data_IF_629847820223
#
_entry.id   IF_629847820223
#
_cell.length_a   1.000
_cell.length_b   1.000
_cell.length_c   1.000
_cell.angle_alpha   90.00
_cell.angle_beta   90.00
_cell.angle_gamma   90.00
#
_symmetry.space_group_name_H-M   'P 1'
#
loop_
_entity.id
_entity.type
_entity.pdbx_description
1 polymer ?
#
# COMPACT_ATOMS: atom_id res chain seq x y z
N UNK A 1 -5.72 5.47 22.02
CA UNK A 1 -4.86 4.58 20.76
C UNK A 1 -6.10 4.64 19.80
N UNK A 2 -5.49 4.72 18.56
CA UNK A 2 -6.11 4.67 17.20
C UNK A 2 -6.27 2.90 17.35
N UNK A 3 -7.41 2.27 16.99
CA UNK A 3 -7.92 1.26 17.34
C UNK A 3 -7.61 -0.07 16.42
N UNK A 4 -6.38 0.44 15.48
CA UNK A 4 -6.26 -0.09 14.48
C UNK A 4 -6.80 0.42 13.17
N UNK A 5 -6.32 -0.69 12.26
CA UNK A 5 -7.35 -0.73 10.82
C UNK A 5 -8.39 -1.13 10.75
N UNK A 6 -9.42 -0.80 10.33
CA UNK A 6 -10.47 -1.06 10.23
C UNK A 6 -10.18 -3.14 9.63
N UNK A 7 -11.38 -4.14 10.05
CA UNK A 7 -11.07 -4.92 9.69
C UNK A 7 -11.06 -5.33 8.32
N UNK A 8 -11.55 -5.25 7.58
CA UNK A 8 -12.04 -4.71 6.03
C UNK A 8 -12.13 -3.36 5.31
N UNK A 9 -11.95 -3.17 4.71
CA UNK A 9 -12.53 -1.72 3.81
C UNK A 9 -11.59 -1.10 3.02
N UNK A 10 -11.72 0.15 2.75
CA UNK A 10 -10.77 0.64 1.65
C UNK A 10 -10.66 1.96 2.42
N UNK A 11 -9.46 2.27 1.98
CA UNK A 11 -8.63 3.38 2.73
C UNK A 11 -7.62 4.36 1.67
N UNK A 12 -8.01 5.89 1.66
CA UNK A 12 -7.02 6.51 1.39
C UNK A 12 -6.36 6.90 2.20
N UNK A 13 -4.69 6.62 1.54
CA UNK A 13 -3.42 7.64 2.60
C UNK A 13 -2.86 8.40 1.53
N UNK A 14 -3.29 9.82 1.90
CA UNK A 14 -2.92 10.84 0.94
C UNK A 14 -1.53 11.65 1.42
N UNK A 15 -0.37 11.06 0.55
CA UNK A 15 0.72 12.24 1.11
C UNK A 15 1.09 13.49 0.15
N UNK A 16 1.18 14.00 1.30
CA UNK A 16 1.95 15.82 0.82
C UNK A 16 3.10 15.79 -0.75
N UNK A 17 2.79 16.75 -0.92
CA UNK A 17 3.84 16.61 -2.06
C UNK A 17 5.58 17.28 -1.79
N UNK A 18 5.55 17.22 -0.31
CA UNK A 18 6.57 17.46 -0.29
C UNK A 18 7.24 16.33 1.07
N UNK A 19 7.00 15.16 0.41
CA UNK A 19 6.89 13.96 1.26
C UNK A 19 7.81 12.52 -0.20
N UNK A 20 8.84 12.45 -0.35
CA UNK A 20 9.20 11.69 -1.41
C UNK A 20 8.53 10.58 -1.32
N UNK A 21 8.36 9.88 -2.25
CA UNK A 21 7.57 8.51 -2.16
C UNK A 21 8.44 7.23 -1.47
N UNK A 22 10.10 7.50 -1.89
CA UNK A 22 10.32 6.73 -1.01
C UNK A 22 10.14 6.71 0.78
N UNK A 23 10.11 7.47 1.24
CA UNK A 23 8.84 8.21 2.61
C UNK A 23 8.05 6.96 3.06
N UNK A 24 7.18 6.98 1.95
CA UNK A 24 6.41 5.89 2.15
C UNK A 24 6.45 4.85 3.31
N UNK A 25 7.71 4.08 3.07
CA UNK A 25 8.05 3.32 3.62
C UNK A 25 7.94 3.55 5.07
N UNK A 26 7.65 4.39 5.67
CA UNK A 26 7.78 4.56 7.11
C UNK A 26 6.19 4.00 7.99
N UNK A 27 5.35 4.17 6.79
CA UNK A 27 3.90 3.88 7.36
C UNK A 27 3.44 2.42 7.00
N UNK A 28 4.22 2.71 5.43
CA UNK A 28 3.38 1.07 4.93
C UNK A 28 4.07 -0.12 5.00
N UNK A 29 5.18 0.03 4.79
CA UNK A 29 6.09 -1.16 5.43
C UNK A 29 6.14 -1.76 6.97
N UNK A 30 6.18 -0.78 7.59
CA UNK A 30 5.77 -1.90 9.25
C UNK A 30 4.27 -2.16 9.24
N UNK A 31 3.21 -1.74 8.12
CA UNK A 31 2.17 -2.33 8.19
C UNK A 31 1.34 -3.34 7.67
N UNK A 32 2.94 -3.65 6.41
CA UNK A 32 2.68 -5.11 6.00
C UNK A 32 3.35 -6.08 6.59
N UNK A 33 4.83 -5.44 6.78
CA UNK A 33 5.71 -6.94 7.80
C UNK A 33 4.84 -7.09 8.92
N UNK A 34 4.42 -6.50 9.37
CA UNK A 34 3.35 -7.18 10.44
C UNK A 34 2.40 -8.11 10.37
N UNK A 35 1.27 -7.64 9.02
CA UNK A 35 0.36 -8.49 8.69
C UNK A 35 0.91 -9.69 7.83
N UNK A 36 1.79 -10.35 7.73
CA UNK A 36 2.92 -11.09 6.96
C UNK A 36 3.46 -11.82 8.31
N UNK A 37 4.18 -11.21 9.08
CA UNK A 37 4.35 -12.08 11.03
C UNK A 37 2.88 -12.74 11.16
N UNK A 38 1.72 -11.63 10.94
CA UNK A 38 0.76 -12.33 11.63
C UNK A 38 -0.05 -13.42 10.38
N UNK A 39 0.74 -13.95 9.81
CA UNK A 39 0.42 -15.14 8.65
C UNK A 39 -0.70 -14.10 7.34
N UNK A 40 -1.04 -12.89 7.34
CA UNK A 40 -1.94 -12.63 6.11
C UNK A 40 -1.19 -12.21 5.18
N UNK A 41 -1.60 -12.29 3.93
CA UNK A 41 -1.19 -11.99 2.75
C UNK A 41 -1.35 -10.90 2.73
N UNK A 42 0.03 -10.39 1.48
CA UNK A 42 -0.13 -8.93 1.35
C UNK A 42 0.06 -8.80 -0.43
N UNK A 43 -0.67 -8.11 -1.27
CA UNK A 43 -0.71 -7.65 -2.16
C UNK A 43 -0.17 -6.44 -2.42
N UNK A 44 0.98 -5.94 -3.25
CA UNK A 44 1.78 -4.74 -3.52
C UNK A 44 1.58 -4.30 -4.67
N UNK A 45 1.37 -3.12 -5.21
CA UNK A 45 1.44 -2.19 -6.32
C UNK A 45 2.03 -0.87 -5.90
N UNK A 46 3.64 -1.29 -6.12
CA UNK A 46 4.74 -0.46 -5.84
C UNK A 46 4.13 1.46 -6.50
N UNK A 47 4.84 2.28 -6.09
CA UNK A 47 5.08 3.05 -6.59
C UNK A 47 6.03 3.52 -8.17
N UNK A 48 5.88 3.67 -9.22
CA UNK A 48 6.60 2.94 -10.77
C UNK A 48 7.96 3.30 -10.77
N UNK A 49 9.14 4.58 -9.24
CA UNK A 49 10.07 4.43 -9.31
C UNK A 49 10.51 3.43 -7.92
N UNK A 50 9.63 3.13 -7.50
CA UNK A 50 10.28 1.67 -6.51
C UNK A 50 10.42 0.14 -7.28
N UNK A 51 11.74 -0.49 -7.44
CA UNK A 51 12.13 -1.81 -8.22
C UNK A 51 11.83 -2.93 -6.74
N UNK A 52 12.15 -4.09 -7.33
CA UNK A 52 12.28 -5.52 -6.20
C UNK A 52 13.44 -4.80 -5.31
N UNK A 53 14.55 -4.41 -5.63
CA UNK A 53 15.59 -3.96 -4.81
C UNK A 53 15.01 -3.05 -4.14
N UNK A 54 14.48 -2.35 -3.87
CA UNK A 54 13.95 -1.10 -3.15
C UNK A 54 13.61 -1.67 -2.59
N UNK A 55 12.13 -2.46 -2.45
CA UNK A 55 11.30 -3.78 -1.77
C UNK A 55 12.01 -4.25 -0.91
N UNK A 56 13.28 -5.58 -1.30
CA UNK A 56 14.15 -5.88 -0.04
C UNK A 56 14.69 -5.34 0.37
N UNK A 57 15.25 -3.61 0.20
CA UNK A 57 16.04 -3.00 1.24
C UNK A 57 14.79 -2.35 2.24
N UNK A 58 13.83 -2.14 1.96
CA UNK A 58 12.83 -1.83 2.75
C UNK A 58 12.56 -2.84 3.66
N UNK A 59 12.27 -4.21 3.31
CA UNK A 59 12.28 -5.30 4.44
C UNK A 59 13.01 -5.12 5.32
N UNK A 60 14.37 -5.42 4.89
CA UNK A 60 15.56 -5.77 5.42
C UNK A 60 15.66 -4.25 6.72
N UNK A 61 15.30 -3.59 6.25
CA UNK A 61 15.40 -1.81 7.35
C UNK A 61 14.15 -2.36 8.62
N UNK A 62 13.40 -3.19 8.23
CA UNK A 62 12.45 -3.34 9.60
C UNK A 62 12.47 -5.12 9.92
N UNK A 63 14.16 -5.57 9.56
CA UNK A 63 13.68 -7.11 10.16
C UNK A 63 13.52 -8.38 9.62
N UNK A 64 12.81 -8.10 8.20
CA UNK A 64 12.15 -9.22 7.43
C UNK A 64 13.12 -9.20 6.13
N UNK A 65 12.63 -10.50 5.81
CA UNK A 65 13.84 -11.31 4.61
C UNK A 65 12.31 -11.17 3.68
N UNK A 66 12.15 -10.46 2.33
CA UNK A 66 11.12 -10.43 1.33
C UNK A 66 10.71 -11.94 0.91
N UNK A 67 11.85 -12.58 0.60
CA UNK A 67 11.93 -14.34 0.57
C UNK A 67 11.15 -15.48 1.90
N UNK A 68 11.30 -15.13 2.58
CA UNK A 68 10.60 -15.53 4.05
C UNK A 68 9.03 -15.47 3.39
N UNK A 69 8.37 -14.42 2.77
CA UNK A 69 7.24 -14.16 2.55
C UNK A 69 6.90 -14.33 1.10
N UNK A 70 7.59 -15.02 0.32
CA UNK A 70 6.66 -15.60 -0.88
C UNK A 70 5.60 -16.72 -0.87
N UNK A 71 5.29 -17.20 -0.08
CA UNK A 71 3.91 -17.51 -0.19
C UNK A 71 2.74 -16.80 -0.14
N UNK A 72 3.04 -15.78 0.70
CA UNK A 72 1.69 -14.97 0.77
C UNK A 72 2.26 -13.64 0.12
N UNK A 73 2.88 -13.30 -0.44
CA UNK A 73 3.43 -12.05 -0.90
C UNK A 73 3.81 -11.76 -2.59
N UNK A 74 2.61 -11.18 -2.86
CA UNK A 74 2.40 -10.85 -4.66
C UNK A 74 2.83 -9.62 -4.85
N UNK A 75 3.42 -9.29 -5.52
CA UNK A 75 4.11 -7.28 -5.88
C UNK A 75 3.76 -7.78 -7.50
N UNK A 76 3.13 -6.37 -7.85
CA UNK A 76 2.74 -6.77 -8.97
C UNK A 76 3.38 -5.76 -9.75
N UNK A 77 3.97 -5.82 -10.44
CA UNK A 77 5.29 -4.92 -11.56
C UNK A 77 5.54 -5.20 -12.64
N UNK A 78 5.48 -3.67 -13.70
CA UNK A 78 5.66 -4.23 -14.93
C UNK A 78 6.51 -5.39 -15.50
N UNK A 79 5.97 -6.22 -16.85
CA UNK A 79 6.95 -7.05 -17.70
C UNK A 79 7.85 -6.71 -17.49
N UNK A 80 8.56 -5.81 -18.09
CA UNK A 80 9.96 -5.30 -18.74
C UNK A 80 10.83 -5.11 -16.78
N UNK A 81 9.83 -4.51 -16.03
CA UNK A 81 10.48 -4.68 -14.66
C UNK A 81 10.49 -6.14 -14.06
N UNK A 82 9.99 -6.97 -14.12
CA UNK A 82 10.19 -8.45 -13.64
C UNK A 82 11.14 -9.18 -14.75
N UNK A 83 11.47 -9.30 -15.81
CA UNK A 83 12.40 -9.45 -16.71
C UNK A 83 14.08 -8.83 -16.07
N UNK A 84 13.62 -7.88 -15.61
CA UNK A 84 14.99 -6.87 -15.43
C UNK A 84 15.45 -7.92 -14.05
N UNK A 85 14.66 -8.20 -12.71
CA UNK A 85 14.69 -8.43 -11.63
C UNK A 85 14.90 -10.04 -11.80
N UNK A 86 15.09 -10.63 -12.51
CA UNK A 86 14.92 -12.58 -12.89
C UNK A 86 13.49 -13.07 -12.44
N UNK A 87 12.57 -12.01 -12.23
CA UNK A 87 11.08 -12.73 -12.12
C UNK A 87 10.98 -13.55 -10.67
N UNK A 88 11.53 -13.17 -10.05
CA UNK A 88 11.10 -14.11 -8.55
C UNK A 88 9.90 -14.20 -7.71
N UNK A 89 9.29 -16.02 -7.26
CA UNK A 89 7.89 -16.02 -7.29
C UNK A 89 7.47 -15.31 -6.93
N UNK A 90 7.53 -14.36 -5.91
CA UNK A 90 6.57 -13.05 -5.31
C UNK A 90 6.60 -12.10 -6.75
N UNK A 91 6.77 -11.67 -7.79
CA UNK A 91 6.44 -10.99 -8.91
C UNK A 91 5.44 -11.68 -9.43
N UNK A 92 4.38 -10.51 -9.86
CA UNK A 92 3.57 -10.86 -10.78
C UNK A 92 3.78 -9.36 -11.71
N UNK A 93 3.76 -10.26 -12.91
CA UNK A 93 4.63 -9.38 -14.50
C UNK A 93 2.99 -9.05 -14.92
N UNK A 94 2.68 -7.92 -15.33
CA UNK A 94 1.54 -7.25 -15.89
C UNK A 94 2.44 -6.57 -17.37
N UNK A 95 1.32 -6.59 -18.58
CA UNK A 95 1.52 -6.37 -19.31
C UNK A 95 0.27 -4.76 -19.19
N UNK A 96 0.98 -3.75 -20.69
CA UNK A 96 0.48 -2.43 -20.02
C UNK A 96 -1.20 -2.16 -20.60
N UNK A 97 -1.35 -2.93 -21.14
CA UNK A 97 -2.67 -2.89 -22.23
C UNK A 97 -4.12 -2.91 -21.56
N UNK A 98 -4.37 -3.73 -20.46
CA UNK A 98 -5.68 -3.58 -19.93
C UNK A 98 -5.64 -3.57 -18.32
N UNK A 99 -6.13 -2.30 -18.01
CA UNK A 99 -6.88 -1.99 -16.46
C UNK A 99 -7.88 -3.16 -16.20
N UNK A 100 -8.65 -3.84 -17.06
CA UNK A 100 -9.44 -4.43 -16.33
C UNK A 100 -8.97 -6.02 -16.15
N UNK A 101 -8.01 -6.80 -17.21
CA UNK A 101 -6.99 -8.08 -16.67
C UNK A 101 -6.81 -7.29 -15.99
N UNK A 102 -5.93 -6.60 -15.31
CA UNK A 102 -4.63 -6.67 -14.33
C UNK A 102 -5.81 -6.21 -12.93
N UNK A 103 -6.83 -5.73 -12.75
CA UNK A 103 -7.96 -5.73 -12.19
C UNK A 103 -8.30 -7.30 -11.65
N UNK A 104 -8.42 -8.06 -12.60
CA UNK A 104 -9.32 -9.51 -12.75
C UNK A 104 -8.04 -10.12 -11.91
N UNK A 105 -6.91 -10.01 -12.64
CA UNK A 105 -5.60 -11.31 -11.67
C UNK A 105 -5.55 -10.48 -10.77
N UNK A 106 -5.71 -9.34 -10.24
CA UNK A 106 -5.47 -8.85 -8.64
C UNK A 106 -6.50 -9.39 -8.07
N UNK A 107 -7.56 -9.65 -8.41
CA UNK A 107 -8.94 -10.46 -7.74
C UNK A 107 -8.92 -11.88 -7.29
N UNK A 108 -7.89 -12.23 -8.51
CA UNK A 108 -7.99 -13.61 -8.57
C UNK A 108 -7.27 -14.08 -7.86
N UNK A 109 -5.71 -13.50 -7.70
CA UNK A 109 -4.65 -13.79 -6.60
C UNK A 109 -4.93 -12.93 -5.16
N UNK A 110 -5.79 -12.83 -5.08
CA UNK A 110 -6.85 -12.35 -3.60
C UNK A 110 -7.18 -13.53 -3.27
N UNK A 111 -8.23 -14.19 -4.20
CA UNK A 111 -8.92 -15.35 -3.71
C UNK A 111 -8.32 -16.73 -3.32
N UNK A 112 -6.98 -16.93 -4.51
CA UNK A 112 -6.15 -17.79 -4.55
C UNK A 112 -5.47 -17.26 -2.57
N UNK A 113 -4.91 -16.15 -2.40
CA UNK A 113 -4.12 -16.54 -1.08
C UNK A 113 -5.05 -16.10 -0.29
N UNK A 114 -6.69 -15.87 -0.02
CA UNK A 114 -7.23 -16.30 0.58
C UNK A 114 -7.30 -17.40 0.96
N UNK A 115 -8.09 -18.44 -0.27
CA UNK A 115 -7.88 -20.06 -0.18
C UNK A 115 -7.20 -20.39 0.75
N UNK A 116 -5.57 -20.53 0.18
CA UNK A 116 -4.27 -20.55 0.70
C UNK A 116 -3.98 -20.43 2.20
N UNK A 117 -4.14 -18.94 2.69
CA UNK A 117 -3.98 -18.60 3.74
C UNK A 117 -5.02 -18.56 5.18
N UNK A 118 -6.26 -19.09 5.02
CA UNK A 118 -7.73 -18.37 5.37
C UNK A 118 -7.69 -17.48 6.07
N UNK A 119 -7.02 -16.12 5.24
CA UNK A 119 -6.81 -15.08 6.28
C UNK A 119 -6.85 -13.75 5.24
N UNK A 120 -7.67 -12.71 5.41
CA UNK A 120 -8.34 -11.55 4.23
C UNK A 120 -6.99 -11.02 4.56
N UNK A 121 -6.24 -10.83 3.06
CA UNK A 121 -5.08 -9.74 2.68
C UNK A 121 -5.28 -8.19 3.22
N UNK A 122 -4.15 -7.87 2.55
CA UNK A 122 -3.42 -5.93 2.80
C UNK A 122 -3.11 -6.07 1.75
N UNK A 123 -4.10 -5.06 0.90
CA UNK A 123 -3.41 -4.73 -0.42
C UNK A 123 -2.67 -2.94 -0.19
N UNK A 124 -1.62 -2.54 -1.08
CA UNK A 124 -1.20 -1.61 -1.05
C UNK A 124 -1.35 -1.28 -2.37
N UNK A 125 -1.51 -0.01 -2.59
CA UNK A 125 -2.06 0.84 -4.43
C UNK A 125 -1.64 1.52 -4.48
N UNK A 126 -0.23 2.22 -5.09
CA UNK A 126 -0.29 3.43 -5.92
C UNK A 126 -0.70 3.80 -6.23
N UNK A 127 -1.75 5.01 -6.36
CA UNK A 127 -2.84 5.53 -7.40
C UNK A 127 -1.74 6.10 -8.62
N UNK A 128 -0.86 6.75 -8.21
CA UNK A 128 0.21 7.52 -9.34
C UNK A 128 0.49 6.40 -10.29
N UNK A 129 0.86 5.07 -9.84
CA UNK A 129 1.12 3.84 -10.64
C UNK A 129 0.04 3.93 -11.45
N UNK A 130 -1.14 3.38 -10.84
CA UNK A 130 -2.20 3.35 -12.10
C UNK A 130 -2.70 4.58 -12.65
N UNK A 131 -2.72 5.72 -12.21
CA UNK A 131 -2.98 7.24 -13.12
C UNK A 131 -1.90 7.60 -14.04
N UNK A 132 -0.31 7.36 -14.34
CA UNK A 132 0.13 7.43 -15.51
C UNK A 132 0.06 6.30 -16.65
N UNK A 133 -0.23 5.03 -16.26
CA UNK A 133 -0.69 3.92 -17.22
C UNK A 133 -2.18 3.95 -17.60
N UNK A 134 -3.30 4.46 -16.88
CA UNK A 134 -4.36 4.43 -16.87
C UNK A 134 -4.98 5.92 -16.93
N UNK A 135 -4.80 6.95 -16.68
CA UNK A 135 -5.44 8.04 -16.47
C UNK A 135 -5.96 8.44 -15.11
N UNK A 136 -6.51 9.63 -14.90
CA UNK A 136 -7.49 9.55 -13.72
C UNK A 136 -8.77 8.36 -13.58
N UNK A 137 -9.68 8.24 -14.72
CA UNK A 137 -10.79 7.69 -15.27
C UNK A 137 -10.43 6.01 -14.77
N UNK A 138 -9.16 5.64 -14.96
CA UNK A 138 -8.69 4.33 -14.53
C UNK A 138 -8.34 4.23 -13.55
N UNK A 139 -7.84 4.93 -12.16
CA UNK A 139 -7.99 5.08 -10.92
C UNK A 139 -9.11 5.07 -10.36
N UNK A 140 -10.18 6.10 -10.90
CA UNK A 140 -11.57 5.81 -10.25
C UNK A 140 -12.30 4.68 -10.28
N UNK A 141 -12.06 3.85 -11.72
CA UNK A 141 -12.54 2.48 -11.64
C UNK A 141 -11.60 1.48 -10.44
N UNK A 142 -10.47 1.13 -10.62
CA UNK A 142 -10.05 0.43 -10.09
C UNK A 142 -10.07 0.69 -8.77
N UNK A 143 -10.08 1.78 -8.07
CA UNK A 143 -10.91 2.08 -6.67
C UNK A 143 -12.46 1.49 -6.46
N UNK A 144 -12.88 1.36 -7.19
CA UNK A 144 -14.72 1.33 -7.73
C UNK A 144 -14.40 -0.24 -7.64
N UNK A 145 -13.45 -1.41 -8.36
CA UNK A 145 -13.45 -2.45 -7.96
C UNK A 145 -12.83 -2.73 -7.28
N UNK A 146 -12.27 -2.17 -6.56
CA UNK A 146 -11.48 -3.11 -5.09
C UNK A 146 -12.17 -2.57 -4.00
N UNK A 147 -13.60 -1.95 -3.67
CA UNK A 147 -14.66 -2.03 -2.96
C UNK A 147 -15.03 -3.36 -2.79
N UNK A 148 -15.56 -3.62 -3.96
CA UNK A 148 -16.49 -4.92 -4.44
C UNK A 148 -15.26 -6.06 -3.68
N UNK A 149 -13.96 -6.31 -4.21
CA UNK A 149 -12.51 -7.38 -3.47
C UNK A 149 -13.09 -6.83 -2.74
N UNK A 150 -12.76 -5.76 -1.63
CA UNK A 150 -12.67 -5.39 -0.26
C UNK A 150 -13.83 -6.50 0.51
N UNK A 151 -15.13 -6.01 0.29
CA UNK A 151 -16.05 -6.61 0.71
C UNK A 151 -16.64 -8.28 0.55
N UNK A 152 -15.86 -8.68 -0.76
CA UNK A 152 -16.35 -10.25 -1.10
C UNK A 152 -15.28 -10.74 -0.06
N UNK A 153 -13.57 -10.46 0.03
CA UNK A 153 -12.60 -10.85 0.64
C UNK A 153 -12.62 -10.84 2.32
N UNK A 154 -13.11 -9.65 2.89
CA UNK A 154 -12.93 -9.18 4.09
C UNK A 154 -11.47 -8.58 4.30
N UNK A 155 -11.07 -7.89 3.16
CA UNK A 155 -9.36 -7.21 2.66
C UNK A 155 -9.58 -6.39 3.08
N UNK A 156 -8.02 -5.69 3.51
CA UNK A 156 -7.82 -4.37 3.57
C UNK A 156 -7.02 -3.92 2.80
N UNK A 157 -7.98 -3.08 1.60
CA UNK A 157 -7.12 -2.60 0.46
C UNK A 157 -6.98 -0.66 0.95
N UNK A 158 -5.35 -0.32 0.64
CA UNK A 158 -5.02 0.89 0.84
C UNK A 158 -4.41 1.53 -0.09
N UNK A 159 -5.21 2.26 -0.41
CA UNK A 159 -4.79 3.33 -1.88
C UNK A 159 -3.88 4.61 -1.48
N UNK A 160 -2.69 4.63 -2.11
CA UNK A 160 -1.84 5.74 -1.37
C UNK A 160 -2.52 6.36 -2.59
N UNK A 161 -2.13 7.90 -2.29
CA UNK A 161 -2.25 8.77 -3.51
C UNK A 161 -0.64 9.84 -2.89
N UNK A 162 0.00 9.48 -4.16
CA UNK A 162 0.56 10.79 -3.95
C UNK A 162 0.10 12.10 -4.91
N UNK A 163 0.65 13.30 -5.27
CA UNK A 163 0.38 14.51 -5.53
C UNK A 163 0.42 14.57 -7.05
N UNK A 164 1.05 13.44 -7.64
CA UNK A 164 1.07 13.84 -8.93
C UNK A 164 -0.47 13.82 -9.70
N UNK A 165 -1.40 13.65 -8.80
CA UNK A 165 -2.87 14.12 -9.81
C UNK A 165 -3.65 14.58 -8.62
N UNK A 166 -4.13 15.93 -8.43
CA UNK A 166 -4.69 16.54 -7.39
C UNK A 166 -6.23 16.69 -7.71
N UNK A 167 -6.21 16.38 -9.01
CA UNK A 167 -7.95 15.95 -8.96
C UNK A 167 -8.87 14.70 -8.35
N UNK A 168 -7.64 13.66 -8.22
CA UNK A 168 -7.67 12.61 -6.91
C UNK A 168 -8.12 13.01 -6.02
N UNK A 169 -7.73 14.52 -5.37
CA UNK A 169 -8.01 14.38 -4.20
C UNK A 169 -8.71 14.96 -3.45
N UNK A 170 -9.70 15.01 -4.41
CA UNK A 170 -11.50 15.73 -4.59
C UNK A 170 -12.29 14.58 -4.70
N UNK A 171 -11.87 13.50 -5.61
CA UNK A 171 -12.88 12.52 -6.09
C UNK A 171 -12.71 10.98 -5.37
N UNK A 172 -11.52 10.72 -4.89
CA UNK A 172 -11.41 9.63 -3.74
C UNK A 172 -11.62 9.36 -2.71
N UNK A 173 -11.83 10.60 -1.61
CA UNK A 173 -12.44 11.11 -0.36
C UNK A 173 -13.37 10.60 0.40
N UNK A 174 -14.91 10.58 -1.27
CA UNK A 174 -15.96 10.25 -0.93
C UNK A 174 -16.16 8.42 -1.05
N UNK A 175 -15.14 8.17 -1.98
CA UNK A 175 -15.80 6.64 -2.31
C UNK A 175 -14.52 5.51 -1.28
N UNK A 176 -13.85 6.22 -0.19
CA UNK A 176 -13.39 5.36 0.66
C UNK A 176 -14.36 5.50 1.92
N UNK A 177 -13.83 4.47 2.72
CA UNK A 177 -14.47 4.21 4.28
C UNK A 177 -13.45 4.91 5.36
N UNK A 178 -12.25 5.08 4.66
CA UNK A 178 -11.11 6.10 5.73
C UNK A 178 -10.38 6.71 5.14
N UNK A 179 -9.91 8.14 5.50
CA UNK A 179 -9.49 8.73 4.50
C UNK A 179 -8.08 8.98 5.99
N UNK A 180 -6.66 9.41 5.46
CA UNK A 180 -5.92 9.19 6.19
C UNK A 180 -4.94 10.64 5.29
N UNK A 181 -4.05 10.67 5.88
CA UNK A 181 -3.20 12.20 5.66
C UNK A 181 -1.57 12.16 6.29
N UNK A 182 -0.53 11.97 5.31
CA UNK A 182 0.90 12.27 6.27
C UNK A 182 1.04 13.27 5.10
N UNK A 183 1.52 14.16 6.48
CA UNK A 183 2.19 15.60 5.52
C UNK A 183 3.51 15.99 6.41
N UNK A 184 4.69 16.82 5.79
CA UNK A 184 5.66 17.18 6.11
C UNK A 184 5.30 18.42 7.10
N UNK A 185 5.94 19.30 8.01
CA UNK A 185 5.75 20.19 8.41
C UNK A 185 7.19 20.67 9.77
N UNK A 186 7.92 21.64 9.12
CA UNK A 186 8.62 21.95 10.37
C UNK A 186 9.66 21.17 9.99
N UNK A 187 10.42 20.12 9.42
CA UNK A 187 11.35 18.96 9.50
C UNK A 187 10.18 17.51 9.73
N UNK A 188 9.29 17.82 10.85
CA UNK A 188 8.38 16.29 10.99
C UNK A 188 7.19 15.72 10.27
N UNK A 189 7.08 14.58 10.27
CA UNK A 189 6.20 13.83 9.86
C UNK A 189 4.97 13.87 10.28
N UNK A 190 3.45 14.41 10.32
CA UNK A 190 2.69 13.96 10.73
C UNK A 190 1.24 13.49 9.92
N UNK A 191 0.73 12.51 10.82
CA UNK A 191 -0.05 11.67 10.58
C UNK A 191 -1.51 11.81 11.34
N UNK A 192 -2.22 11.86 10.51
CA UNK A 192 -3.50 12.19 11.13
C UNK A 192 -5.28 12.01 10.12
N UNK A 193 -6.61 11.05 10.57
CA UNK A 193 -7.24 11.25 10.30
C UNK A 193 -8.50 12.12 9.23
N UNK A 194 -8.34 12.21 8.44
CA UNK A 194 -9.39 13.38 7.88
C UNK A 194 -11.04 12.86 8.05
N UNK A 195 -10.68 11.65 7.58
CA UNK A 195 -12.28 10.93 7.50
C UNK A 195 -12.06 9.50 8.19
N UNK A 196 -12.49 8.94 9.71
CA UNK A 196 -12.90 10.04 10.63
C UNK A 196 -11.51 11.01 11.00
N UNK A 197 -12.31 11.65 11.64
CA UNK A 197 -10.93 12.58 12.29
C UNK A 197 -10.49 11.94 13.36
N UNK A 198 -9.21 12.15 13.34
CA UNK A 198 -7.71 11.69 14.87
C UNK A 198 -7.48 12.80 15.12
N UNK A 199 -7.04 12.77 16.29
CA UNK A 199 -5.70 13.50 16.83
C UNK A 199 -4.76 14.14 15.80
N UNK A 200 -3.87 14.61 15.55
CA UNK A 200 -2.53 15.19 14.97
C UNK A 200 -1.73 13.79 16.06
N UNK A 201 -0.89 13.52 14.78
CA UNK A 201 0.21 12.25 15.75
C UNK A 201 1.94 13.24 14.86
N UNK A 202 2.44 12.56 15.86
CA UNK A 202 4.16 12.61 15.27
C UNK A 202 4.46 11.51 14.35
N UNK A 203 5.42 11.34 13.15
CA UNK A 203 5.60 10.21 13.44
C UNK A 203 7.11 9.97 13.23
N UNK A 204 7.41 9.09 14.15
CA UNK A 204 8.50 9.24 15.06
C UNK A 204 9.75 8.04 14.45
N UNK A 205 11.02 8.03 14.31
CA UNK A 205 11.30 6.70 13.92
C UNK A 205 12.37 6.88 14.91
N UNK A 206 12.68 5.50 15.28
CA UNK A 206 14.23 4.69 16.44
C UNK A 206 14.55 3.87 15.72
N UNK A 207 16.02 3.34 16.41
CA UNK A 207 16.27 2.00 15.78
C UNK A 207 16.23 1.37 17.09
N UNK A 208 15.67 0.39 17.24
CA UNK A 208 15.57 -1.01 17.97
C UNK A 208 15.96 -2.20 17.72
N UNK A 209 16.92 -2.67 18.04
CA UNK A 209 17.59 -4.26 17.83
C UNK A 209 17.91 -4.06 16.34
N UNK A 210 18.52 -3.07 15.80
CA UNK A 210 18.93 -3.36 14.08
C UNK A 210 18.19 -3.02 13.41
N UNK A 211 17.11 -2.76 13.99
CA UNK A 211 15.39 -2.78 12.96
C UNK A 211 14.71 -1.43 13.51
N UNK A 212 14.47 -1.01 11.87
CA UNK A 212 13.90 0.63 11.72
C UNK A 212 11.88 0.48 13.18
N UNK A 213 12.05 1.08 13.86
CA UNK A 213 10.74 0.84 14.69
C UNK A 213 9.89 2.64 13.85
N UNK A 214 8.68 2.07 14.05
CA UNK A 214 7.91 3.41 13.66
C UNK A 214 6.76 3.77 14.82
N UNK A 215 6.73 4.99 15.59
CA UNK A 215 6.12 5.06 16.20
C UNK A 215 5.02 6.22 15.65
N UNK A 216 3.63 6.42 16.23
CA UNK A 216 2.78 7.28 16.25
C UNK A 216 2.73 8.16 17.48
N UNK A 217 3.00 9.64 17.93
CA UNK A 217 3.17 9.99 18.99
C UNK A 217 2.33 11.15 19.09
N UNK A 218 0.94 10.99 19.61
CA UNK A 218 0.03 12.03 19.75
C UNK A 218 0.85 13.80 20.25
N UNK A 219 0.24 14.45 19.41
CA UNK A 219 0.73 15.83 19.46
C UNK A 219 -0.34 16.06 20.12
N UNK A 220 -0.06 17.09 21.39
CA UNK A 220 -1.22 16.99 22.34
C UNK A 220 -1.62 19.24 21.94
#
# INVERSE_FOLDING_TARGET
MLGGYPRAGLILLEMDVRISPKQLHLLIAPTVVNALHNGKPAILIPPITAGPEDLKRVFSIYGASIEEFEPRLRVFVRKDLAEKYGAPSYLMAYERDGLEEIMDEIASTVEELVKKTGKPPICIISSDTVGLYYGIQGVLQAVHNSIAVAKKTGGLIIWVMESTFPELAQRLPPMVSMHLKLTRKHGCFLFYGVKPRTPLFAVETDVSEGRLVTRLTPIL
#
